data_IF_344522559075
#
_entry.id   IF_344522559075
#
_cell.length_a   1.000
_cell.length_b   1.000
_cell.length_c   1.000
_cell.angle_alpha   90.00
_cell.angle_beta   90.00
_cell.angle_gamma   90.00
#
_symmetry.space_group_name_H-M   'P 1'
#
loop_
_entity.id
_entity.type
_entity.pdbx_description
1 polymer ?
#
# COMPACT_ATOMS: atom_id res chain seq x y z
N UNK A 1 24.84 -29.84 1.84
CA UNK A 1 24.75 -28.16 1.64
C UNK A 1 23.47 -27.83 2.00
N UNK A 2 22.87 -27.67 2.51
CA UNK A 2 21.17 -27.11 2.73
C UNK A 2 21.23 -26.01 2.46
N UNK A 3 20.47 -25.82 0.84
CA UNK A 3 20.32 -24.23 0.27
C UNK A 3 19.63 -23.83 1.12
N UNK A 4 19.90 -22.73 2.01
CA UNK A 4 18.58 -21.68 2.48
C UNK A 4 18.40 -20.99 1.52
N UNK A 5 16.71 -21.39 0.92
CA UNK A 5 16.44 -20.38 0.17
C UNK A 5 16.15 -19.32 1.19
N UNK A 6 16.83 -18.04 0.84
CA UNK A 6 16.44 -17.20 1.49
C UNK A 6 14.95 -16.64 0.77
N UNK A 7 13.96 -16.56 1.60
CA UNK A 7 12.40 -16.42 1.23
C UNK A 7 12.12 -14.61 1.39
N UNK A 8 12.43 -14.22 0.18
CA UNK A 8 11.78 -12.56 0.44
C UNK A 8 10.41 -12.53 0.91
N UNK A 9 10.05 -11.90 1.77
CA UNK A 9 9.61 -11.39 2.18
C UNK A 9 8.39 -10.25 1.56
N UNK A 10 7.79 -10.05 1.01
CA UNK A 10 7.18 -8.53 0.62
C UNK A 10 6.17 -7.81 1.63
N UNK A 11 6.34 -7.10 2.49
CA UNK A 11 5.58 -6.33 3.27
C UNK A 11 4.71 -5.30 2.73
N UNK A 12 3.50 -5.09 2.81
CA UNK A 12 2.81 -4.08 2.35
C UNK A 12 2.09 -3.89 3.70
N UNK A 13 1.20 -2.31 3.51
CA UNK A 13 0.36 -1.68 4.45
C UNK A 13 -0.89 -1.58 3.58
N UNK A 14 -2.41 -2.24 3.94
CA UNK A 14 -3.39 -1.88 3.71
C UNK A 14 -4.03 -0.59 3.76
N UNK A 15 -4.00 -0.16 2.58
CA UNK A 15 -5.15 1.33 2.66
C UNK A 15 -6.65 1.24 2.50
N UNK A 16 -7.19 1.64 3.44
CA UNK A 16 -8.76 1.26 3.43
C UNK A 16 -9.21 2.48 2.29
N UNK A 17 -10.62 2.08 1.56
CA UNK A 17 -11.67 2.66 0.51
C UNK A 17 -12.02 4.03 1.42
N UNK A 18 -11.61 4.80 0.28
CA UNK A 18 -12.18 6.77 1.28
C UNK A 18 -12.36 7.57 0.23
N UNK A 19 -13.49 8.44 0.46
CA UNK A 19 -13.53 9.26 -0.26
C UNK A 19 -12.70 10.64 -0.38
N UNK A 20 -12.66 11.12 -1.51
CA UNK A 20 -11.94 12.74 -1.16
C UNK A 20 -12.43 12.89 -2.42
N UNK A 21 -11.82 14.29 -1.76
CA UNK A 21 -12.36 15.54 -2.54
C UNK A 21 -11.26 16.44 -3.41
N UNK A 22 -11.74 16.63 -4.97
CA UNK A 22 -10.98 17.27 -5.96
C UNK A 22 -10.40 18.16 -6.21
N UNK A 23 -9.96 19.24 -6.40
CA UNK A 23 -9.52 20.53 -6.39
C UNK A 23 -10.55 21.27 -7.03
N UNK A 24 -11.37 20.65 -8.93
CA UNK A 24 -12.35 20.93 -8.50
C UNK A 24 -13.90 21.21 -8.51
N UNK A 25 -13.93 20.52 -7.18
CA UNK A 25 -15.19 20.55 -5.99
C UNK A 25 -15.85 19.61 -6.46
N UNK A 26 -15.41 18.28 -7.11
CA UNK A 26 -15.67 17.07 -7.59
C UNK A 26 -15.50 15.79 -6.69
N UNK A 27 -16.15 14.88 -6.00
CA UNK A 27 -15.73 14.07 -5.12
C UNK A 27 -15.28 13.11 -5.40
N UNK A 28 -14.77 11.95 -5.21
CA UNK A 28 -14.20 10.91 -5.94
C UNK A 28 -13.72 9.95 -4.58
N UNK A 29 -14.64 8.58 -4.98
CA UNK A 29 -14.70 7.54 -4.02
C UNK A 29 -13.20 6.61 -4.61
N UNK A 30 -12.00 6.71 -3.65
CA UNK A 30 -10.91 5.92 -3.61
C UNK A 30 -10.70 4.43 -3.14
N UNK A 31 -10.97 3.56 -4.08
CA UNK A 31 -10.91 2.62 -3.80
C UNK A 31 -9.70 1.88 -2.49
N UNK A 32 -9.90 0.99 -2.08
CA UNK A 32 -8.90 0.36 -0.65
C UNK A 32 -7.19 -0.42 -1.76
N UNK A 33 -5.93 -0.31 -1.44
CA UNK A 33 -5.18 -0.90 -2.31
C UNK A 33 -4.43 -0.99 -0.92
N UNK A 34 -3.20 -1.72 -1.67
CA UNK A 34 -1.70 -2.38 -0.90
C UNK A 34 -1.12 -1.01 -1.43
N UNK A 35 -0.15 -0.35 -0.31
CA UNK A 35 1.11 0.48 -0.20
C UNK A 35 2.48 -0.25 0.48
N UNK A 36 3.46 0.42 -0.35
CA UNK A 36 4.81 0.27 0.27
C UNK A 36 4.89 0.46 1.76
N UNK A 37 5.21 -0.01 2.75
CA UNK A 37 5.91 0.73 4.13
C UNK A 37 6.39 1.42 3.65
N UNK A 38 6.25 2.50 4.79
CA UNK A 38 7.53 3.96 4.79
C UNK A 38 8.40 3.63 4.78
N UNK A 39 9.96 4.10 4.23
CA UNK A 39 11.08 3.85 4.68
C UNK A 39 11.48 3.91 6.23
N UNK A 40 11.98 3.06 6.67
CA UNK A 40 12.52 3.44 8.10
C UNK A 40 13.68 4.38 8.13
N UNK A 41 13.43 5.48 8.98
CA UNK A 41 14.14 6.26 9.03
C UNK A 41 15.45 5.86 9.77
#
# INVERSE_FOLDING_TARGET
MTEHHTRSVITRVFVPAHVRDLPNGERVTVPGHYKAPPPRR
#
